data_IF_167535086843
#
_entry.id   IF_167535086843
#
_cell.length_a   1.000
_cell.length_b   1.000
_cell.length_c   1.000
_cell.angle_alpha   90.00
_cell.angle_beta   90.00
_cell.angle_gamma   90.00
#
_symmetry.space_group_name_H-M   'P 1'
#
loop_
_entity.id
_entity.type
_entity.pdbx_description
1 polymer ?
#
# COMPACT_ATOMS: atom_id res chain seq x y z
N UNK A 1 -5.98 -10.09 38.32
CA UNK A 1 -5.35 -11.77 38.73
C UNK A 1 -4.74 -11.64 37.23
N UNK A 2 -3.30 -12.11 37.56
CA UNK A 2 -2.52 -13.00 36.70
C UNK A 2 -1.50 -13.44 37.46
N UNK A 3 -1.51 -14.84 36.79
CA UNK A 3 -0.58 -15.96 36.71
C UNK A 3 -0.64 -17.22 35.95
N UNK A 4 -0.15 -17.98 35.88
CA UNK A 4 1.05 -17.86 35.06
C UNK A 4 1.88 -19.39 33.82
N UNK A 5 2.99 -19.00 33.24
CA UNK A 5 3.46 -19.91 32.86
C UNK A 5 2.93 -20.72 31.34
N UNK A 6 3.81 -20.69 30.26
CA UNK A 6 4.92 -21.45 29.70
C UNK A 6 4.60 -22.92 29.28
N UNK A 7 4.76 -23.48 27.77
CA UNK A 7 6.07 -23.51 26.90
C UNK A 7 6.19 -23.81 26.04
N UNK A 8 7.25 -23.71 25.36
CA UNK A 8 7.47 -24.39 24.01
C UNK A 8 7.67 -24.38 22.64
N UNK A 9 8.81 -24.36 22.02
CA UNK A 9 8.87 -23.28 20.35
C UNK A 9 8.37 -24.48 19.81
N UNK A 10 8.13 -24.17 18.00
CA UNK A 10 8.47 -24.65 16.99
C UNK A 10 7.97 -23.93 15.80
N UNK A 11 8.65 -23.78 14.83
CA UNK A 11 8.44 -23.46 13.65
C UNK A 11 7.13 -23.19 12.49
N UNK A 12 7.17 -22.79 12.47
CA UNK A 12 5.27 -22.38 11.48
C UNK A 12 3.89 -22.67 11.65
N UNK A 13 3.58 -21.48 11.37
CA UNK A 13 2.16 -21.43 10.80
C UNK A 13 1.97 -19.72 11.05
N UNK A 14 1.55 -18.98 9.93
CA UNK A 14 1.23 -17.62 9.72
C UNK A 14 -0.32 -17.55 9.99
N UNK A 15 -1.26 -18.51 10.67
CA UNK A 15 -2.35 -18.46 10.31
C UNK A 15 -3.19 -18.01 11.94
N UNK A 16 -2.30 -18.20 12.87
CA UNK A 16 -2.69 -17.89 14.32
C UNK A 16 -2.41 -16.50 14.97
N UNK A 17 -2.00 -15.64 14.12
CA UNK A 17 -2.03 -13.88 14.54
C UNK A 17 -3.22 -13.60 13.93
N UNK A 18 -3.55 -14.11 13.03
CA UNK A 18 -5.08 -13.45 12.66
C UNK A 18 -6.20 -13.60 13.64
N UNK A 19 -6.36 -14.18 14.36
CA UNK A 19 -7.54 -14.78 15.18
C UNK A 19 -7.79 -13.73 16.47
N UNK A 20 -6.44 -12.95 16.66
CA UNK A 20 -7.03 -12.10 17.94
C UNK A 20 -7.73 -10.48 17.05
N UNK A 21 -7.28 -10.36 15.85
CA UNK A 21 -7.80 -9.34 15.41
C UNK A 21 -9.28 -9.44 15.27
N UNK A 22 -10.19 -10.35 15.18
CA UNK A 22 -11.51 -10.51 15.11
C UNK A 22 -12.37 -10.39 16.20
N UNK A 23 -12.29 -10.04 17.24
CA UNK A 23 -12.74 -9.31 18.70
C UNK A 23 -13.23 -7.80 18.48
N UNK A 24 -12.16 -7.08 17.63
CA UNK A 24 -12.23 -5.61 17.72
C UNK A 24 -13.02 -5.00 16.47
N UNK A 25 -13.58 -6.06 15.43
CA UNK A 25 -13.82 -5.42 14.57
C UNK A 25 -15.17 -5.33 14.00
N UNK A 26 -15.46 -5.90 14.79
CA UNK A 26 -17.29 -5.55 14.44
C UNK A 26 -18.09 -4.52 14.97
N UNK A 27 -17.34 -3.99 15.64
CA UNK A 27 -18.34 -2.65 16.56
C UNK A 27 -17.92 -1.55 15.24
N UNK A 28 -16.94 -1.79 14.42
CA UNK A 28 -16.30 -0.38 13.65
C UNK A 28 -17.52 -0.82 12.16
N UNK A 29 -17.85 -1.66 11.52
CA UNK A 29 -18.56 -2.30 10.95
C UNK A 29 -20.47 -1.51 10.51
N UNK A 30 -20.53 -1.28 11.71
CA UNK A 30 -21.74 -1.06 11.88
C UNK A 30 -22.34 0.49 11.51
N UNK A 31 -21.30 1.36 12.05
CA UNK A 31 -21.24 2.75 11.90
C UNK A 31 -20.95 2.84 10.23
N UNK A 32 -20.02 2.45 9.53
CA UNK A 32 -19.66 2.63 8.22
C UNK A 32 -20.77 2.62 7.45
N UNK A 33 -21.54 1.19 7.80
CA UNK A 33 -22.39 0.52 6.76
C UNK A 33 -23.53 1.71 6.22
N UNK A 34 -23.94 2.14 7.44
CA UNK A 34 -25.26 3.07 6.84
C UNK A 34 -25.10 4.22 5.78
N UNK A 35 -23.63 4.82 5.57
CA UNK A 35 -23.84 5.43 4.58
C UNK A 35 -23.77 4.97 3.04
N UNK A 36 -23.72 4.10 3.07
CA UNK A 36 -23.53 3.76 1.80
C UNK A 36 -24.68 2.62 1.21
N UNK A 37 -25.79 2.98 1.83
CA UNK A 37 -26.84 2.01 1.16
C UNK A 37 -28.10 1.98 0.16
N UNK A 38 -27.28 3.82 -0.49
CA UNK A 38 -28.16 4.28 -0.99
C UNK A 38 -28.07 4.46 -2.60
N UNK A 39 -27.19 3.06 -3.45
CA UNK A 39 -26.52 2.88 -4.72
C UNK A 39 -25.92 1.98 -5.14
N UNK A 40 -26.29 0.63 -4.55
CA UNK A 40 -25.53 -0.49 -5.29
C UNK A 40 -26.39 -1.47 -4.80
N UNK A 41 -27.50 -1.36 -6.24
CA UNK A 41 -28.17 -2.92 -6.07
C UNK A 41 -28.21 -3.30 -7.39
N UNK A 42 -27.84 -4.92 -8.03
CA UNK A 42 -27.77 -5.18 -8.82
C UNK A 42 -26.43 -5.55 -9.35
N UNK A 43 -25.19 -6.56 -8.55
CA UNK A 43 -24.79 -7.72 -9.07
C UNK A 43 -24.23 -8.91 -7.72
N UNK A 44 -23.87 -10.26 -8.47
CA UNK A 44 -23.82 -11.26 -7.01
C UNK A 44 -22.16 -10.87 -7.00
N UNK A 45 -22.21 -10.41 -5.60
CA UNK A 45 -20.71 -10.31 -5.57
C UNK A 45 -19.98 -11.78 -5.46
N UNK A 46 -19.69 -12.95 -6.33
CA UNK A 46 -19.29 -13.65 -5.92
C UNK A 46 -16.77 -13.64 -5.77
N UNK A 47 -17.05 -14.40 -4.64
CA UNK A 47 -15.56 -14.94 -3.83
C UNK A 47 -15.35 -13.86 -2.68
N UNK A 48 -14.83 -14.22 -1.94
CA UNK A 48 -14.19 -14.01 -0.66
C UNK A 48 -12.86 -13.10 -0.66
N UNK A 49 -12.28 -13.11 -1.66
CA UNK A 49 -10.94 -12.41 -2.10
C UNK A 49 -11.76 -10.96 -2.50
N UNK A 50 -12.74 -10.40 -3.04
CA UNK A 50 -13.19 -9.21 -3.19
C UNK A 50 -13.21 -8.19 -2.15
N UNK A 51 -13.67 -9.07 -1.25
CA UNK A 51 -13.83 -8.20 0.36
C UNK A 51 -12.48 -8.16 0.87
N UNK A 52 -11.36 -8.94 1.13
CA UNK A 52 -10.13 -8.51 1.25
C UNK A 52 -9.81 -7.19 0.73
N UNK A 53 -9.91 -7.47 -0.96
CA UNK A 53 -8.84 -6.53 -1.65
C UNK A 53 -9.31 -5.13 -1.37
N UNK A 54 -11.06 -5.44 -1.37
CA UNK A 54 -11.92 -4.21 -0.87
C UNK A 54 -11.22 -3.80 0.74
N UNK A 55 -11.18 -4.04 1.09
CA UNK A 55 -10.36 -3.13 2.81
C UNK A 55 -9.43 -2.92 2.66
N UNK A 56 -8.16 -3.69 1.76
CA UNK A 56 -6.64 -2.82 1.61
C UNK A 56 -7.41 -1.55 0.41
N UNK A 57 -8.35 -1.43 -0.14
CA UNK A 57 -8.89 -0.05 -1.02
C UNK A 57 -9.17 0.59 -0.39
N UNK A 58 -9.90 0.85 1.09
CA UNK A 58 -10.58 1.39 2.33
C UNK A 58 -9.18 2.35 2.57
N UNK A 59 -8.17 1.96 2.94
CA UNK A 59 -7.60 2.78 3.45
C UNK A 59 -6.00 3.49 2.70
N UNK A 60 -6.60 4.96 2.50
CA UNK A 60 -5.61 5.56 1.89
C UNK A 60 -4.34 5.86 2.28
N UNK A 61 -3.22 4.56 1.97
CA UNK A 61 -1.78 5.25 2.41
C UNK A 61 -1.05 6.15 1.56
N UNK A 62 -1.18 6.57 0.25
CA UNK A 62 -0.48 7.77 -0.60
C UNK A 62 -1.47 9.38 0.66
N UNK A 63 -0.82 9.46 1.04
CA UNK A 63 -1.40 11.15 1.45
C UNK A 63 -0.76 12.13 0.94
N UNK A 64 0.39 12.24 0.30
CA UNK A 64 0.46 13.33 -0.52
C UNK A 64 1.25 13.07 -1.92
N UNK A 65 1.75 13.84 -2.47
CA UNK A 65 2.77 14.35 -3.85
C UNK A 65 3.71 14.89 -3.49
N UNK A 66 4.91 14.95 -4.51
CA UNK A 66 5.68 16.18 -4.19
C UNK A 66 5.58 17.13 -5.51
N UNK A 67 5.14 16.22 -6.39
CA UNK A 67 5.25 16.30 -7.96
C UNK A 67 4.30 16.25 -8.52
N UNK A 68 2.97 17.38 -9.29
CA UNK A 68 1.91 17.52 -9.82
C UNK A 68 1.51 16.46 -10.96
N UNK A 69 2.96 15.97 -11.48
CA UNK A 69 2.85 15.04 -12.96
C UNK A 69 2.75 13.71 -12.19
N UNK A 70 3.10 13.56 -10.73
CA UNK A 70 3.12 11.81 -10.06
C UNK A 70 1.77 11.91 -9.91
N UNK A 71 1.31 13.46 -9.40
CA UNK A 71 -0.20 13.38 -8.67
C UNK A 71 -0.88 12.94 -9.58
N UNK A 72 -1.04 13.84 -10.77
CA UNK A 72 -1.84 13.59 -12.08
C UNK A 72 -1.91 12.16 -12.74
N UNK A 73 -0.72 11.48 -12.85
CA UNK A 73 -0.70 10.05 -13.07
C UNK A 73 -1.22 8.84 -12.33
N UNK A 74 -1.36 8.85 -11.21
CA UNK A 74 -2.10 8.31 -9.84
C UNK A 74 -3.97 8.37 -9.63
N UNK A 75 -4.28 9.95 -10.50
CA UNK A 75 -5.75 10.09 -9.85
C UNK A 75 -6.59 10.06 -11.37
N UNK A 76 -5.28 9.92 -12.48
CA UNK A 76 -5.91 10.30 -14.10
C UNK A 76 -5.76 9.09 -15.00
N UNK A 77 -4.55 8.16 -14.25
CA UNK A 77 -4.01 7.25 -15.01
C UNK A 77 -2.92 7.64 -16.34
N UNK A 78 -3.05 9.16 -16.49
CA UNK A 78 -2.17 9.90 -17.78
C UNK A 78 -0.81 10.64 -17.10
N UNK A 79 -0.08 10.63 -18.35
CA UNK A 79 1.01 11.20 -18.26
C UNK A 79 1.51 11.96 -19.41
N UNK A 80 1.41 13.25 -19.74
CA UNK A 80 2.42 13.88 -21.13
C UNK A 80 3.99 14.30 -20.69
N UNK A 81 4.10 14.18 -19.62
CA UNK A 81 5.54 14.34 -19.65
C UNK A 81 6.61 13.11 -19.42
N UNK A 82 6.31 12.15 -18.45
CA UNK A 82 6.74 10.64 -18.20
C UNK A 82 6.54 9.74 -19.47
N UNK A 83 8.03 9.28 -19.87
CA UNK A 83 7.06 8.08 -20.72
C UNK A 83 6.41 6.98 -21.28
N UNK A 84 6.16 6.74 -22.05
CA UNK A 84 4.54 6.29 -22.42
C UNK A 84 4.91 4.56 -21.53
N UNK A 85 6.36 4.43 -22.35
CA UNK A 85 6.61 2.43 -21.73
C UNK A 85 7.10 2.58 -20.06
N UNK A 86 6.97 3.56 -19.30
CA UNK A 86 6.97 3.61 -18.01
C UNK A 86 5.51 3.46 -17.19
N UNK A 87 4.69 4.03 -17.78
CA UNK A 87 3.22 4.71 -17.56
C UNK A 87 2.39 3.39 -17.02
N UNK A 88 2.47 2.03 -17.26
CA UNK A 88 1.60 0.95 -16.75
C UNK A 88 2.33 0.51 -15.65
N UNK A 89 3.64 0.35 -15.65
CA UNK A 89 4.26 -0.37 -14.17
C UNK A 89 4.58 0.88 -13.03
N UNK A 90 4.61 2.11 -13.52
CA UNK A 90 4.46 3.06 -12.19
C UNK A 90 2.77 3.07 -11.87
N UNK A 91 2.03 3.18 -12.26
CA UNK A 91 0.57 3.11 -11.92
C UNK A 91 0.18 1.26 -10.92
N UNK A 92 1.34 0.31 -11.04
CA UNK A 92 1.96 -0.96 -10.74
C UNK A 92 2.05 -0.60 -9.35
N UNK A 93 3.10 0.12 -9.50
CA UNK A 93 3.78 0.34 -8.23
C UNK A 93 3.54 1.32 -6.98
N UNK A 94 2.66 2.22 -7.69
CA UNK A 94 1.42 2.98 -7.35
C UNK A 94 0.22 2.57 -6.18
N UNK A 95 -0.17 1.14 -7.16
CA UNK A 95 -0.86 0.36 -6.78
C UNK A 95 -0.41 -0.10 -5.01
N UNK A 96 -0.03 -0.98 -5.37
CA UNK A 96 1.89 -1.51 -4.05
C UNK A 96 1.75 -0.57 -3.01
N UNK A 97 2.32 0.58 -3.71
CA UNK A 97 2.36 1.46 -2.41
C UNK A 97 1.16 1.86 -1.72
N UNK A 98 0.13 2.42 -2.15
CA UNK A 98 -1.06 2.24 -1.71
C UNK A 98 -1.90 1.18 -1.00
N UNK A 99 -1.41 0.21 -1.14
CA UNK A 99 -2.00 -1.32 -0.90
C UNK A 99 -0.76 -1.66 0.75
N UNK A 100 0.04 -0.79 0.34
CA UNK A 100 0.90 -1.23 1.71
C UNK A 100 0.42 -0.58 3.52
N UNK A 101 0.87 -1.69 4.50
CA UNK A 101 0.55 -1.15 5.73
C UNK A 101 1.80 -0.77 6.40
N UNK A 102 2.92 -1.74 6.00
CA UNK A 102 4.61 -1.34 6.78
C UNK A 102 5.16 -1.19 5.45
N UNK A 103 5.99 -0.90 5.11
CA UNK A 103 7.55 -0.43 4.49
C UNK A 103 7.42 -1.82 4.12
N UNK A 104 8.02 -2.86 4.74
CA UNK A 104 8.41 -4.10 4.88
C UNK A 104 7.13 -4.87 3.80
N UNK A 105 6.14 -4.54 3.51
CA UNK A 105 5.44 -5.19 2.37
C UNK A 105 5.80 -4.75 0.85
N UNK A 106 6.40 -3.75 0.73
CA UNK A 106 7.16 -3.53 -0.45
C UNK A 106 7.98 -4.33 -0.85
N UNK A 107 8.71 -5.19 -0.28
CA UNK A 107 9.45 -6.39 -0.35
C UNK A 107 9.01 -7.53 -0.80
N UNK A 108 7.78 -7.50 -0.62
CA UNK A 108 7.24 -9.41 -0.92
C UNK A 108 7.53 -8.93 -2.63
N UNK A 109 7.09 -7.72 -2.89
CA UNK A 109 7.44 -7.89 -4.77
C UNK A 109 8.77 -7.95 -5.57
N UNK A 110 9.59 -8.91 -6.23
CA UNK A 110 11.03 -9.02 -6.10
C UNK A 110 11.06 -8.16 -7.07
N UNK A 111 10.81 -7.20 -7.74
CA UNK A 111 11.13 -6.53 -9.06
C UNK A 111 10.74 -4.64 -8.37
N UNK A 112 10.14 -4.68 -6.59
CA UNK A 112 10.60 -3.62 -6.17
C UNK A 112 11.89 -2.94 -5.61
N UNK A 113 12.90 -3.94 -5.64
CA UNK A 113 14.63 -3.47 -5.08
C UNK A 113 13.80 -2.49 -4.34
N UNK A 114 13.34 -2.43 -3.09
CA UNK A 114 12.92 -1.64 -1.94
C UNK A 114 14.30 -0.97 -1.36
N UNK A 115 15.08 0.82 -2.03
CA UNK A 115 15.87 0.89 -1.03
C UNK A 115 15.75 2.12 -0.09
N UNK A 116 16.66 2.19 0.85
CA UNK A 116 16.23 3.43 1.76
C UNK A 116 17.40 4.47 1.08
N UNK A 117 17.33 5.72 1.00
CA UNK A 117 17.71 6.40 0.48
C UNK A 117 18.83 7.41 1.52
N UNK A 118 19.93 7.70 1.41
CA UNK A 118 21.09 8.12 2.16
C UNK A 118 21.64 9.60 1.76
N UNK A 119 22.23 10.18 2.58
CA UNK A 119 22.67 11.93 2.19
C UNK A 119 21.60 12.69 2.15
N UNK A 120 21.84 13.58 1.15
CA UNK A 120 20.65 14.67 0.92
C UNK A 120 19.34 14.13 1.00
N UNK A 121 19.09 12.64 0.66
CA UNK A 121 17.61 12.39 0.63
C UNK A 121 17.67 11.31 1.57
N UNK A 122 18.12 11.19 2.54
CA UNK A 122 18.16 10.42 3.67
C UNK A 122 16.29 10.54 4.23
N UNK A 123 15.58 9.48 4.84
CA UNK A 123 14.82 9.44 5.42
C UNK A 123 13.67 9.07 4.16
N UNK A 124 14.19 9.37 3.27
CA UNK A 124 13.19 8.48 1.78
C UNK A 124 13.55 7.18 1.40
N UNK A 125 12.61 6.66 0.58
CA UNK A 125 12.68 5.33 0.33
C UNK A 125 11.93 5.52 -1.01
N UNK A 126 12.74 4.18 -2.03
CA UNK A 126 12.49 4.37 -3.42
C UNK A 126 12.44 3.02 -3.91
N UNK A 127 11.19 2.64 -4.77
CA UNK A 127 11.28 1.39 -5.49
C UNK A 127 11.39 1.52 -6.81
N UNK A 128 11.86 0.77 -7.66
CA UNK A 128 11.63 0.46 -8.89
C UNK A 128 11.36 0.88 -9.49
N UNK A 129 10.82 1.11 -11.43
CA UNK A 129 10.01 1.13 -12.09
C UNK A 129 10.85 0.15 -13.00
N UNK A 130 12.01 0.85 -13.68
CA UNK A 130 12.64 0.07 -14.61
C UNK A 130 14.26 0.61 -14.44
N UNK A 131 15.26 0.46 -15.30
CA UNK A 131 16.84 0.77 -14.90
C UNK A 131 16.89 2.26 -14.43
N UNK A 132 16.27 3.22 -15.11
CA UNK A 132 15.88 4.51 -15.28
C UNK A 132 15.03 5.29 -14.34
N UNK A 133 14.23 4.76 -14.12
CA UNK A 133 13.11 5.36 -13.21
C UNK A 133 12.70 4.87 -11.96
N UNK A 134 12.37 5.66 -11.05
CA UNK A 134 11.94 5.13 -9.63
C UNK A 134 10.81 5.90 -8.72
N UNK A 135 10.24 5.43 -8.12
CA UNK A 135 9.34 5.92 -7.00
C UNK A 135 10.21 6.44 -5.78
N UNK A 136 9.96 7.67 -5.65
CA UNK A 136 10.89 8.01 -4.17
C UNK A 136 9.72 8.57 -3.85
N UNK A 137 9.82 8.25 -1.99
CA UNK A 137 8.33 8.46 -0.87
C UNK A 137 9.35 8.83 0.33
N UNK A 138 8.68 9.45 0.97
CA UNK A 138 8.94 9.54 2.45
C UNK A 138 7.98 8.28 3.36
N UNK A 139 8.06 7.39 3.93
CA UNK A 139 7.38 6.71 4.83
C UNK A 139 7.05 6.26 6.35
N UNK A 140 6.23 6.97 6.88
CA UNK A 140 6.08 7.04 8.69
C UNK A 140 4.35 6.67 8.77
N UNK A 141 4.71 5.78 10.04
CA UNK A 141 3.24 5.51 10.89
C UNK A 141 2.07 4.89 9.23
N UNK A 142 2.44 4.15 8.57
CA UNK A 142 2.10 3.41 7.45
C UNK A 142 1.53 3.87 6.77
N UNK A 143 2.42 5.39 6.10
CA UNK A 143 1.88 6.69 5.43
C UNK A 143 2.78 6.97 4.44
N UNK A 144 2.67 6.93 2.77
CA UNK A 144 3.46 7.48 2.06
C UNK A 144 2.92 8.89 1.88
N UNK A 145 4.52 9.52 2.10
CA UNK A 145 4.24 10.98 1.94
C UNK A 145 5.43 11.60 0.84
N UNK A 146 5.31 12.92 0.01
CA UNK A 146 6.18 13.23 -0.65
C UNK A 146 6.79 12.15 -1.83
N UNK A 147 5.25 11.68 -2.83
CA UNK A 147 5.35 10.66 -3.64
C UNK A 147 6.07 11.11 -4.81
N UNK A 148 6.62 11.06 -5.78
CA UNK A 148 7.44 11.22 -6.75
C UNK A 148 7.81 10.29 -8.08
N UNK A 149 7.89 10.19 -8.86
CA UNK A 149 8.28 9.58 -10.32
C UNK A 149 9.12 9.95 -10.31
N UNK A 150 10.68 10.05 -10.26
CA UNK A 150 12.11 10.54 -10.80
C UNK A 150 12.58 9.69 -11.46
N UNK A 151 13.86 10.47 -12.06
CA UNK A 151 15.28 9.93 -13.14
C UNK A 151 16.18 9.64 -12.55
N UNK A 152 16.26 8.67 -12.51
CA UNK A 152 17.55 8.17 -11.17
C UNK A 152 18.78 8.63 -12.08
N UNK A 153 19.36 8.91 -13.31
CA UNK A 153 20.13 9.24 -13.50
C UNK A 153 20.33 10.67 -14.18
N UNK A 154 19.81 11.27 -13.66
CA UNK A 154 19.85 12.89 -13.53
C UNK A 154 20.74 13.73 -11.98
#
# INVERSE_FOLDING_TARGET
>A
MVPPLISFISTRNFVLQMCIIRSLFQELYEDYSHGYQARAQRTPLSSGLDKYNYMRYIVIVIKGFYDKESEKLYLIGKSRKLPQNIISTALRKLEQLNAASQIEDLRIFPGNRLEQLKGKMKGKCSIRINDQWRIVFSFSNGNAYDVEITDYHK
#
